data_IF_278986719126
#
_entry.id   IF_278986719126
#
_cell.length_a   1.000
_cell.length_b   1.000
_cell.length_c   1.000
_cell.angle_alpha   90.00
_cell.angle_beta   90.00
_cell.angle_gamma   90.00
#
_symmetry.space_group_name_H-M   'P 1'
#
loop_
_entity.id
_entity.type
_entity.pdbx_description
1 polymer ?
#
# COMPACT_ATOMS: atom_id res chain seq x y z
N UNK A 1 22.51 -10.23 6.24
CA UNK A 1 20.93 -10.46 6.35
C UNK A 1 20.41 -11.71 7.16
N UNK A 2 19.38 -11.65 7.68
CA UNK A 2 19.30 -12.71 8.44
C UNK A 2 17.80 -13.81 7.73
N UNK A 3 18.23 -14.44 7.15
CA UNK A 3 17.48 -15.46 6.19
C UNK A 3 15.87 -15.91 6.91
N UNK A 4 16.84 -16.14 8.46
CA UNK A 4 15.56 -16.60 9.49
C UNK A 4 14.51 -15.98 9.48
N UNK A 5 14.46 -14.79 9.72
CA UNK A 5 13.61 -13.59 9.31
C UNK A 5 12.72 -13.55 7.84
N UNK A 6 13.08 -14.25 6.93
CA UNK A 6 12.46 -13.70 5.57
C UNK A 6 11.20 -14.58 5.65
N UNK A 7 10.00 -13.90 5.06
CA UNK A 7 8.63 -14.77 5.33
C UNK A 7 8.86 -14.75 3.87
N UNK A 8 8.27 -16.03 2.91
CA UNK A 8 7.87 -16.42 1.56
C UNK A 8 6.50 -16.59 1.60
N UNK A 9 6.63 -15.22 0.66
CA UNK A 9 4.60 -15.57 0.28
C UNK A 9 4.45 -16.17 -1.27
N UNK A 10 3.28 -16.84 -1.25
CA UNK A 10 3.22 -17.34 -2.97
C UNK A 10 3.13 -16.46 -4.02
N UNK A 11 3.54 -17.16 -5.10
CA UNK A 11 3.55 -16.04 -6.29
C UNK A 11 2.93 -14.87 -6.30
N UNK A 12 0.90 -15.49 -6.28
CA UNK A 12 -0.18 -14.71 -6.74
C UNK A 12 -0.26 -14.06 -5.60
N UNK A 13 0.06 -13.73 -4.83
CA UNK A 13 0.40 -12.79 -3.58
C UNK A 13 0.86 -11.72 -3.49
N UNK A 14 2.25 -11.97 -3.98
CA UNK A 14 3.26 -11.17 -4.44
C UNK A 14 2.72 -10.24 -5.70
N UNK A 15 2.63 -10.67 -6.53
CA UNK A 15 2.32 -10.67 -7.93
C UNK A 15 0.63 -9.82 -7.55
N UNK A 16 -0.08 -9.90 -6.89
CA UNK A 16 -1.31 -8.85 -6.46
C UNK A 16 -1.42 -8.07 -6.20
N UNK A 17 0.05 -7.88 -5.16
CA UNK A 17 0.36 -6.84 -4.16
C UNK A 17 1.30 -6.29 -5.14
N UNK A 18 1.72 -6.64 -5.60
CA UNK A 18 2.98 -5.54 -6.23
C UNK A 18 2.19 -4.55 -7.41
N UNK A 19 1.12 -5.40 -8.19
CA UNK A 19 0.01 -5.03 -9.48
C UNK A 19 -0.65 -4.02 -8.62
N UNK A 20 -0.96 -4.19 -7.43
CA UNK A 20 -2.07 -2.84 -6.41
C UNK A 20 -1.20 -1.78 -6.09
N UNK A 21 0.50 -1.87 -5.89
CA UNK A 21 0.87 -0.44 -4.92
C UNK A 21 1.09 -0.04 -7.06
N UNK A 22 1.66 -0.26 -7.80
CA UNK A 22 2.02 0.09 -9.03
C UNK A 22 0.47 0.79 -9.63
N UNK A 23 -0.45 0.68 -9.68
CA UNK A 23 -1.31 1.18 -9.80
C UNK A 23 -1.78 2.40 -8.76
N UNK A 24 -1.97 2.21 -7.41
CA UNK A 24 -2.02 2.91 -6.19
C UNK A 24 -1.78 4.33 -6.37
N UNK A 25 -2.37 5.40 -6.12
CA UNK A 25 -1.72 6.95 -6.03
C UNK A 25 -0.48 7.50 -5.19
N UNK A 26 -0.65 6.07 -4.33
CA UNK A 26 0.74 6.42 -2.91
C UNK A 26 1.77 6.01 -3.68
N UNK A 27 2.86 6.74 -2.85
CA UNK A 27 4.27 7.11 -3.31
C UNK A 27 5.06 5.74 -2.02
N UNK A 28 6.72 5.80 -2.72
CA UNK A 28 7.68 5.43 -1.64
C UNK A 28 7.64 5.69 -0.57
N UNK A 29 7.38 7.20 -0.10
CA UNK A 29 7.53 7.67 0.53
C UNK A 29 6.48 7.37 1.82
N UNK A 30 5.52 7.30 1.67
CA UNK A 30 4.19 6.81 2.36
C UNK A 30 4.72 5.47 2.81
N UNK A 31 5.54 4.66 1.99
CA UNK A 31 5.54 3.19 2.23
C UNK A 31 6.67 3.24 3.38
N UNK A 32 7.81 3.93 2.64
CA UNK A 32 8.96 4.59 4.01
C UNK A 32 8.69 4.95 5.92
N UNK A 33 7.71 5.88 5.19
CA UNK A 33 6.74 6.90 6.91
C UNK A 33 5.88 5.27 7.50
N UNK A 34 5.42 4.84 7.07
CA UNK A 34 4.82 3.29 7.28
C UNK A 34 5.09 2.36 8.24
N UNK A 35 6.56 2.37 7.81
CA UNK A 35 7.63 1.41 8.41
C UNK A 35 7.89 1.68 9.73
N UNK A 36 8.03 2.66 9.78
CA UNK A 36 8.09 3.61 11.49
C UNK A 36 6.71 3.44 12.25
N UNK A 37 5.86 4.23 11.64
CA UNK A 37 4.75 5.19 12.55
C UNK A 37 3.40 4.48 11.89
N UNK A 38 2.18 4.74 12.64
CA UNK A 38 1.03 4.32 12.11
C UNK A 38 0.46 5.80 11.51
N UNK A 39 0.85 5.64 10.26
CA UNK A 39 0.08 7.07 8.90
C UNK A 39 -1.55 7.16 9.32
N UNK A 40 -1.62 8.58 9.78
CA UNK A 40 -3.71 8.26 9.89
C UNK A 40 -4.37 8.90 8.31
N UNK A 41 -5.50 8.58 8.21
CA UNK A 41 -5.88 8.48 7.03
C UNK A 41 -5.86 9.94 6.64
N UNK A 42 -6.52 10.94 7.61
CA UNK A 42 -6.38 12.38 7.57
C UNK A 42 -4.89 12.91 6.69
N UNK A 43 -3.83 12.35 6.89
CA UNK A 43 -2.15 12.58 6.22
C UNK A 43 -2.20 11.92 4.64
N UNK A 44 -3.12 11.10 4.51
CA UNK A 44 -3.00 10.52 3.30
C UNK A 44 -4.01 11.57 2.16
N UNK A 45 -4.56 12.35 2.65
CA UNK A 45 -5.81 13.11 1.68
C UNK A 45 -5.41 14.88 1.98
N UNK A 46 -6.11 15.02 0.42
CA UNK A 46 -5.84 16.64 -0.11
C UNK A 46 -4.51 17.02 -0.47
N UNK A 47 -4.37 18.22 -0.26
CA UNK A 47 -2.70 19.01 -0.51
C UNK A 47 -2.08 18.57 0.94
N UNK A 48 -2.33 18.26 1.92
CA UNK A 48 -1.44 17.60 3.09
C UNK A 48 -0.85 16.39 2.62
N UNK A 49 -1.36 15.43 1.86
CA UNK A 49 -0.35 14.28 1.62
C UNK A 49 0.51 14.67 0.46
N UNK A 50 0.04 15.63 -0.49
CA UNK A 50 0.99 16.05 -1.55
C UNK A 50 1.98 16.41 -0.78
N UNK A 51 1.85 17.35 0.27
CA UNK A 51 3.56 18.09 0.58
C UNK A 51 3.80 17.33 1.21
N UNK A 52 3.38 15.89 1.99
CA UNK A 52 4.12 14.86 2.71
C UNK A 52 5.20 14.06 1.30
N UNK A 53 4.63 13.95 0.27
CA UNK A 53 4.88 13.85 -1.10
C UNK A 53 4.59 12.17 -0.55
N UNK A 54 3.29 12.10 -0.16
CA UNK A 54 2.56 10.88 0.25
C UNK A 54 1.93 10.09 -1.27
N UNK A 55 1.23 11.28 -2.29
CA UNK A 55 -0.19 11.17 -2.73
C UNK A 55 1.04 11.87 -3.76
N UNK A 56 0.34 11.10 -4.73
CA UNK A 56 0.74 12.45 -6.39
C UNK A 56 -0.51 13.01 -6.95
N UNK A 57 -1.42 12.86 -6.53
CA UNK A 57 -2.64 13.62 -6.43
C UNK A 57 -3.27 13.83 -5.33
N UNK A 58 -4.05 15.43 -4.89
CA UNK A 58 -4.78 15.34 -3.81
C UNK A 58 -5.88 14.02 -4.03
N UNK A 59 -5.98 13.84 -2.90
CA UNK A 59 -7.52 12.46 -2.94
C UNK A 59 -8.73 13.04 -1.68
N UNK A 60 -9.66 12.71 -2.14
CA UNK A 60 -10.82 12.63 -1.14
C UNK A 60 -10.48 11.88 -0.07
N UNK A 61 -11.10 12.52 1.25
CA UNK A 61 -11.20 11.04 2.26
C UNK A 61 -11.75 9.72 1.71
N UNK A 62 -13.08 9.72 1.25
CA UNK A 62 -13.48 8.32 0.32
C UNK A 62 -12.62 7.89 -0.16
N UNK A 63 -12.06 8.50 -0.99
CA UNK A 63 -10.79 7.87 -2.00
C UNK A 63 -9.43 7.25 -1.53
N UNK A 64 -9.11 7.97 -0.34
CA UNK A 64 -7.87 7.46 0.28
C UNK A 64 -8.30 6.45 1.03
N UNK A 65 -9.86 6.36 1.52
CA UNK A 65 -10.27 5.39 2.40
C UNK A 65 -10.01 4.05 1.59
N UNK A 66 -10.57 4.27 0.04
CA UNK A 66 -10.58 3.32 -0.62
C UNK A 66 -9.36 2.76 -0.89
N UNK A 67 -8.73 3.14 -1.59
CA UNK A 67 -7.23 2.61 -1.66
C UNK A 67 -6.48 1.89 -0.68
N UNK A 68 -6.48 2.41 0.49
CA UNK A 68 -6.31 1.88 1.84
C UNK A 68 -7.01 0.68 2.33
N UNK A 69 -8.55 0.20 1.99
CA UNK A 69 -9.73 -0.40 1.64
C UNK A 69 -8.46 -1.94 0.98
N UNK A 70 -8.28 -1.37 -0.02
CA UNK A 70 -7.54 -2.34 -1.24
C UNK A 70 -6.19 -2.88 -0.55
N UNK A 71 -5.21 -1.84 -0.53
CA UNK A 71 -3.68 -2.52 -0.18
C UNK A 71 -3.89 -3.64 1.26
N UNK A 72 -4.88 -3.29 2.19
CA UNK A 72 -5.13 -3.77 3.49
C UNK A 72 -5.52 -5.74 2.42
N UNK A 73 -6.72 -5.40 1.79
CA UNK A 73 -6.69 -7.04 1.14
C UNK A 73 -5.85 -7.45 0.40
N UNK A 74 -5.06 -6.92 -0.33
CA UNK A 74 -3.98 -7.38 -0.88
C UNK A 74 -2.82 -7.99 0.18
N UNK A 75 -2.76 -7.40 1.02
CA UNK A 75 -2.02 -8.02 2.87
C UNK A 75 -0.48 -6.97 2.16
N UNK A 76 -1.22 -5.52 2.13
CA UNK A 76 0.50 -4.30 2.30
C UNK A 76 0.21 -3.85 3.29
N UNK A 77 -1.12 -3.85 3.76
CA UNK A 77 -1.48 -2.66 4.78
C UNK A 77 -2.24 -3.18 6.11
N UNK A 78 -2.10 -2.49 7.24
CA UNK A 78 -2.85 -3.10 8.17
C UNK A 78 -3.48 -1.76 8.95
N UNK A 79 -4.37 -1.88 9.16
CA UNK A 79 -5.34 -0.85 10.18
C UNK A 79 -4.07 -0.98 11.98
N UNK A 80 -3.49 -0.26 12.30
CA UNK A 80 -3.14 -0.02 13.74
C UNK A 80 -4.05 -0.13 14.90
N UNK A 81 -3.90 -1.21 15.84
CA UNK A 81 -4.40 -1.00 16.72
C UNK A 81 -4.06 -0.70 18.20
N UNK A 82 -4.56 -0.01 19.16
CA UNK A 82 -4.58 -0.06 20.20
C UNK A 82 -5.03 -0.40 21.32
N UNK A 83 -5.25 0.36 22.79
CA UNK A 83 -5.62 0.02 23.85
C UNK A 83 -7.47 0.34 23.56
N UNK A 84 -8.09 0.67 22.63
CA UNK A 84 -9.07 0.92 22.71
C UNK A 84 -9.66 0.62 21.17
N UNK A 85 -8.67 -0.47 20.49
CA UNK A 85 -9.10 -1.29 19.46
C UNK A 85 -8.53 -0.76 18.38
N UNK A 86 -9.26 -0.75 16.81
CA UNK A 86 -8.57 -0.39 15.66
C UNK A 86 -8.55 0.89 15.22
N UNK A 87 -7.95 1.64 15.05
CA UNK A 87 -7.66 3.35 14.89
C UNK A 87 -8.04 3.66 13.07
N UNK A 88 -7.56 4.62 12.73
CA UNK A 88 -7.98 5.05 11.18
C UNK A 88 -6.35 5.25 11.02
N UNK A 89 -5.26 4.84 11.68
CA UNK A 89 -4.24 4.95 11.23
C UNK A 89 -3.37 3.50 10.75
N UNK A 90 -2.56 3.82 9.84
CA UNK A 90 -1.78 2.69 9.00
C UNK A 90 -0.66 2.17 9.07
N UNK A 91 -0.49 0.87 9.01
CA UNK A 91 1.10 0.64 8.94
C UNK A 91 1.73 -0.32 7.94
N UNK A 92 2.62 -0.86 7.77
CA UNK A 92 2.96 -1.35 6.65
C UNK A 92 2.93 -3.07 7.37
N UNK A 93 2.48 -4.11 7.16
CA UNK A 93 2.61 -5.62 7.20
C UNK A 93 4.09 -6.21 6.79
N UNK A 94 4.49 -6.90 7.20
CA UNK A 94 5.84 -8.25 6.75
C UNK A 94 5.63 -7.47 4.87
N UNK A 95 4.72 -8.07 4.38
CA UNK A 95 4.94 -8.25 2.69
C UNK A 95 5.27 -6.92 2.07
N UNK A 96 4.43 -5.52 2.97
CA UNK A 96 4.28 -4.13 2.49
C UNK A 96 5.76 -3.95 3.20
N UNK A 97 6.54 -4.29 4.11
CA UNK A 97 7.70 -4.06 3.91
C UNK A 97 9.00 -4.35 2.96
N UNK A 98 8.41 -5.79 2.66
CA UNK A 98 9.37 -6.04 1.38
C UNK A 98 9.25 -5.49 0.19
N UNK A 99 8.27 -4.92 -0.26
CA UNK A 99 8.25 -3.70 -1.43
C UNK A 99 8.71 -2.44 -1.05
N UNK A 100 8.10 -2.46 0.54
CA UNK A 100 9.09 -1.05 0.62
C UNK A 100 10.85 -0.84 0.58
N UNK A 101 11.31 -2.08 0.90
CA UNK A 101 13.02 -2.29 0.97
C UNK A 101 12.99 -2.58 -0.47
N UNK A 102 12.61 -3.17 -1.29
CA UNK A 102 12.70 -3.75 -2.44
C UNK A 102 12.80 -2.39 -3.54
N UNK A 103 11.90 -1.56 -3.14
CA UNK A 103 11.51 -0.35 -3.94
C UNK A 103 12.09 1.16 -3.75
N UNK A 104 13.03 0.78 -2.33
CA UNK A 104 13.36 2.01 -1.60
C UNK A 104 14.48 3.06 -2.55
N UNK A 105 14.81 2.71 -2.93
CA UNK A 105 15.99 3.45 -3.80
C UNK A 105 15.38 4.24 -4.79
N UNK A 106 14.73 3.36 -6.10
CA UNK A 106 14.34 3.65 -7.45
C UNK A 106 12.62 4.47 -7.23
N UNK A 107 11.87 4.03 -6.12
CA UNK A 107 10.54 4.31 -6.01
C UNK A 107 9.89 3.20 -6.52
N UNK A 108 8.41 3.00 -6.30
CA UNK A 108 7.45 2.04 -6.86
C UNK A 108 7.41 2.31 -8.54
N UNK A 109 7.24 0.93 -9.52
CA UNK A 109 7.84 1.17 -10.34
C UNK A 109 6.04 1.93 -10.98
N UNK A 110 6.11 2.43 -12.59
CA UNK A 110 4.80 2.64 -13.04
C UNK A 110 3.89 1.82 -13.57
N UNK A 111 2.81 1.32 -13.51
CA UNK A 111 1.49 0.77 -13.66
C UNK A 111 1.88 0.75 -15.44
N UNK A 112 1.76 -0.78 -15.83
CA UNK A 112 1.46 -0.88 -17.16
C UNK A 112 -0.15 -0.99 -17.34
N UNK A 113 -0.61 -0.93 -18.79
CA UNK A 113 -2.16 -1.31 -18.73
C UNK A 113 -2.35 -2.11 -18.39
N UNK A 114 -1.65 -3.25 -18.83
CA UNK A 114 -2.50 -4.53 -18.37
C UNK A 114 -2.12 -4.90 -17.03
N UNK A 115 -1.11 -3.67 -16.14
CA UNK A 115 -1.47 -4.13 -14.77
C UNK A 115 -2.62 -3.32 -14.32
N UNK A 116 -3.30 -2.13 -14.51
CA UNK A 116 -4.30 -1.35 -14.38
C UNK A 116 -5.52 -2.18 -14.79
N UNK A 117 -5.86 -3.11 -15.67
CA UNK A 117 -6.74 -4.08 -15.90
C UNK A 117 -6.77 -4.97 -15.43
N UNK A 118 -5.62 -5.70 -14.88
CA UNK A 118 -6.05 -6.86 -13.87
C UNK A 118 -6.46 -6.16 -12.88
N UNK A 119 -5.54 -5.14 -11.97
CA UNK A 119 -5.64 -4.60 -10.95
C UNK A 119 -7.01 -4.13 -10.37
N UNK A 120 -7.82 -3.96 -11.83
CA UNK A 120 -9.31 -3.39 -11.84
C UNK A 120 -10.02 -4.34 -11.48
N UNK A 121 -9.79 -5.28 -12.44
CA UNK A 121 -10.42 -6.79 -12.46
C UNK A 121 -10.34 -7.45 -10.77
N UNK A 122 -9.51 -7.99 -10.24
CA UNK A 122 -9.01 -8.33 -9.20
C UNK A 122 -10.02 -7.56 -7.98
N UNK A 123 -9.66 -6.24 -7.84
CA UNK A 123 -10.45 -5.28 -6.99
C UNK A 123 -12.20 -4.95 -7.16
N UNK A 124 -12.50 -5.64 -8.08
CA UNK A 124 -13.70 -4.60 -8.15
C UNK A 124 -14.66 -5.51 -8.26
N UNK A 125 -14.36 -6.75 -9.62
CA UNK A 125 -14.94 -7.99 -10.24
C UNK A 125 -14.18 -9.31 -9.26
N UNK A 126 -13.71 -9.30 -8.72
CA UNK A 126 -12.97 -10.45 -7.46
C UNK A 126 -12.11 -11.28 -8.43
N UNK A 127 -11.81 -10.94 -9.65
CA UNK A 127 -11.05 -11.88 -10.73
C UNK A 127 -10.20 -12.61 -9.84
N UNK A 128 -10.30 -13.93 -10.34
CA UNK A 128 -9.25 -14.88 -9.49
C UNK A 128 -8.22 -15.68 -10.55
N UNK A 129 -7.09 -14.40 -10.17
CA UNK A 129 -5.83 -14.73 -10.96
C UNK A 129 -4.32 -14.73 -10.60
#
# INVERSE_FOLDING_TARGET
MNLSTAVVYPPKTCDRAARALRCSPFTIALLLAMETAGIPLQALTGQAAMAQGYTRKPLLDVWAESEMLWLIQVGLVRREVDGQGITDSFRLTPLGRQFSQDWQQQGIPAASWGDRLLNFLQRWLRWPA
#
